data_IF_459905186247
#
_entry.id   IF_459905186247
#
_cell.length_a   1.000
_cell.length_b   1.000
_cell.length_c   1.000
_cell.angle_alpha   90.00
_cell.angle_beta   90.00
_cell.angle_gamma   90.00
#
_symmetry.space_group_name_H-M   'P 1'
#
loop_
_entity.id
_entity.type
_entity.pdbx_description
1 polymer ?
#
# COMPACT_ATOMS: atom_id res chain seq x y z
N UNK A 1 -8.01 24.44 3.21
CA UNK A 1 -6.77 23.73 2.51
C UNK A 1 -7.08 22.74 2.29
N UNK A 2 -7.42 21.92 0.49
CA UNK A 2 -7.85 21.22 0.40
C UNK A 2 -6.66 19.66 -0.20
N UNK A 3 -6.94 19.34 1.25
CA UNK A 3 -5.81 18.05 1.27
C UNK A 3 -6.70 17.15 1.22
N UNK A 4 -6.59 15.62 0.82
CA UNK A 4 -7.35 14.60 0.77
C UNK A 4 -7.44 13.50 2.45
N UNK A 5 -6.13 13.82 2.85
CA UNK A 5 -5.93 13.11 4.09
C UNK A 5 -4.63 13.69 4.84
N UNK A 6 -4.42 12.68 6.06
CA UNK A 6 -2.84 13.32 7.00
C UNK A 6 -2.82 11.82 7.26
N UNK A 7 -1.82 11.44 7.02
CA UNK A 7 -1.28 10.11 7.16
C UNK A 7 -0.31 9.99 8.45
N UNK A 8 -0.82 9.44 8.87
CA UNK A 8 -0.07 8.64 10.00
C UNK A 8 1.04 9.91 11.01
N UNK A 9 -0.09 10.40 11.46
CA UNK A 9 0.45 12.02 12.06
C UNK A 9 0.93 11.64 13.67
N UNK A 10 0.90 10.34 13.50
CA UNK A 10 1.08 9.68 15.44
C UNK A 10 2.02 8.60 15.02
N UNK A 11 2.42 7.78 15.99
CA UNK A 11 2.57 6.70 16.06
C UNK A 11 1.79 5.89 15.91
N UNK A 12 1.55 4.06 15.27
CA UNK A 12 0.49 3.95 15.62
C UNK A 12 -0.17 3.08 16.58
N UNK A 13 0.68 2.90 17.41
CA UNK A 13 0.44 2.58 19.14
C UNK A 13 -0.37 3.57 20.13
N UNK A 14 -0.25 4.41 19.36
CA UNK A 14 -0.75 5.75 19.88
C UNK A 14 -2.33 5.78 19.94
N UNK A 15 -2.98 4.77 19.73
CA UNK A 15 -4.49 4.32 19.18
C UNK A 15 -5.33 5.59 20.00
N UNK A 16 -5.42 5.82 20.97
CA UNK A 16 -6.09 6.91 21.92
C UNK A 16 -6.29 7.92 20.99
N UNK A 17 -4.81 8.46 21.21
CA UNK A 17 -4.57 9.94 20.06
C UNK A 17 -4.90 9.82 18.91
N UNK A 18 -4.54 8.95 17.93
CA UNK A 18 -5.24 9.13 16.79
C UNK A 18 -6.98 8.87 16.69
N UNK A 19 -7.40 8.11 17.55
CA UNK A 19 -8.83 8.41 18.11
C UNK A 19 -9.37 9.61 18.02
N UNK A 20 -8.66 10.01 19.18
CA UNK A 20 -9.48 11.91 19.05
C UNK A 20 -9.47 12.66 18.23
N UNK A 21 -7.92 12.44 17.61
CA UNK A 21 -7.96 13.41 16.08
C UNK A 21 -8.69 13.37 14.71
N UNK A 22 -9.42 11.62 14.74
CA UNK A 22 -10.63 11.52 13.68
C UNK A 22 -11.81 12.04 14.33
N UNK A 23 -12.24 12.34 15.72
CA UNK A 23 -13.17 12.96 16.12
C UNK A 23 -13.36 14.74 16.21
N UNK A 24 -12.21 15.19 16.36
CA UNK A 24 -11.73 16.51 16.19
C UNK A 24 -11.13 17.14 14.79
N UNK A 25 -10.62 16.37 14.14
CA UNK A 25 -10.12 17.06 12.87
C UNK A 25 -11.51 16.96 11.91
N UNK A 26 -11.76 17.91 11.06
CA UNK A 26 -12.34 17.26 9.49
C UNK A 26 -11.46 16.80 8.12
N UNK A 27 -10.34 16.74 8.29
CA UNK A 27 -9.40 15.86 7.47
C UNK A 27 -9.31 14.90 7.59
N UNK A 28 -9.74 13.83 6.76
CA UNK A 28 -9.15 12.06 7.63
C UNK A 28 -8.28 11.72 7.32
N UNK A 29 -8.25 10.89 8.79
CA UNK A 29 -6.61 10.40 8.96
C UNK A 29 -6.55 8.88 8.67
N UNK A 30 -5.50 8.71 7.97
CA UNK A 30 -5.17 7.63 7.31
C UNK A 30 -4.02 6.96 8.10
N UNK A 31 -4.20 5.57 7.91
CA UNK A 31 -2.37 4.52 8.33
C UNK A 31 -3.05 3.25 8.40
N UNK A 32 -1.95 2.64 9.66
CA UNK A 32 -2.14 1.05 9.22
C UNK A 32 -0.97 0.47 8.69
N UNK A 33 -0.05 1.34 7.50
CA UNK A 33 0.90 0.89 6.94
C UNK A 33 1.82 -0.63 7.77
N UNK A 34 2.49 0.02 8.77
CA UNK A 34 3.36 -0.91 9.35
C UNK A 34 2.70 -2.09 10.89
N UNK A 35 1.15 -1.64 11.01
CA UNK A 35 0.97 -2.17 11.87
C UNK A 35 1.30 -3.79 11.88
N UNK A 36 1.45 -4.60 12.99
CA UNK A 36 1.36 -5.61 12.43
C UNK A 36 0.13 -6.91 12.38
N UNK A 37 0.45 -7.61 12.34
CA UNK A 37 -0.94 -9.01 12.25
C UNK A 37 -2.12 -8.32 11.51
N UNK A 38 -1.96 -7.93 9.86
CA UNK A 38 -2.86 -7.66 9.11
C UNK A 38 -4.02 -9.17 9.09
N UNK A 39 -5.12 -9.06 8.79
CA UNK A 39 -5.91 -8.02 8.63
C UNK A 39 -6.48 -7.83 10.07
N UNK A 40 -6.31 -8.41 11.18
CA UNK A 40 -6.58 -8.62 12.88
C UNK A 40 -6.62 -7.60 13.44
N UNK A 41 -5.26 -6.42 13.36
CA UNK A 41 -4.94 -5.42 14.61
C UNK A 41 -6.29 -4.43 13.51
N UNK A 42 -6.05 -4.66 12.26
CA UNK A 42 -6.90 -3.07 11.13
C UNK A 42 -8.50 -3.50 11.64
N UNK A 43 -9.04 -4.68 12.13
CA UNK A 43 -9.92 -4.65 12.62
C UNK A 43 -10.56 -4.42 13.77
N UNK A 44 -9.40 -3.93 14.62
CA UNK A 44 -9.64 -3.18 16.56
C UNK A 44 -9.76 -1.56 15.78
N UNK A 45 -8.85 -1.09 14.76
CA UNK A 45 -8.61 -0.17 14.07
C UNK A 45 -9.85 0.77 13.99
N UNK A 46 -10.51 -0.02 12.52
CA UNK A 46 -11.37 0.07 11.85
C UNK A 46 -12.75 -0.07 13.39
N UNK A 47 -13.29 -0.83 13.54
CA UNK A 47 -14.08 -0.75 14.36
C UNK A 47 -14.14 0.06 15.67
N UNK A 48 -12.89 0.60 15.85
CA UNK A 48 -13.27 1.80 17.10
C UNK A 48 -12.54 3.42 16.49
N UNK A 49 -13.18 3.31 15.04
CA UNK A 49 -12.46 4.29 14.44
C UNK A 49 -11.25 5.13 15.15
N UNK A 50 -10.33 4.34 14.80
CA UNK A 50 -8.65 4.60 15.30
C UNK A 50 -8.30 5.51 13.97
N UNK A 51 -8.44 4.97 13.08
CA UNK A 51 -8.32 6.12 11.51
C UNK A 51 -9.52 6.08 10.95
N UNK A 52 -9.60 6.78 9.90
CA UNK A 52 -11.14 6.85 8.77
C UNK A 52 -10.71 6.36 7.66
N UNK A 53 -9.43 6.11 7.30
CA UNK A 53 -9.06 5.25 6.40
C UNK A 53 -7.87 4.37 6.66
N UNK A 54 -7.95 2.87 6.21
CA UNK A 54 -6.48 1.99 6.42
C UNK A 54 -5.46 1.68 4.98
N UNK A 55 -4.47 1.26 5.46
CA UNK A 55 -3.42 1.26 4.01
C UNK A 55 -3.37 -0.19 4.50
N UNK A 56 -2.64 -1.10 3.26
CA UNK A 56 -2.00 -2.23 3.18
C UNK A 56 -1.33 -2.17 2.24
N UNK A 57 -0.18 -2.87 2.17
CA UNK A 57 1.13 -3.49 0.96
C UNK A 57 1.48 -5.01 0.68
N UNK A 58 1.99 -5.41 0.20
CA UNK A 58 2.40 -6.76 0.11
C UNK A 58 3.07 -6.93 0.98
N UNK A 59 4.10 -6.19 1.02
CA UNK A 59 5.70 -6.62 1.92
C UNK A 59 5.34 -6.34 3.16
N UNK A 60 4.33 -5.55 4.02
CA UNK A 60 3.63 -5.71 5.19
C UNK A 60 2.80 -6.08 5.97
N UNK A 61 1.79 -6.00 5.04
CA UNK A 61 0.12 -7.32 4.71
C UNK A 61 0.60 -7.93 4.79
N UNK A 62 1.53 -9.07 4.60
CA UNK A 62 1.68 -10.70 4.63
C UNK A 62 1.02 -10.83 2.79
N UNK A 63 1.45 -10.42 2.55
CA UNK A 63 1.45 -10.62 0.51
C UNK A 63 -0.25 -10.32 0.66
N UNK A 64 -0.42 -10.65 -1.25
CA UNK A 64 -1.40 -10.47 -2.01
C UNK A 64 -2.83 -10.92 -0.92
N UNK A 65 -2.69 -12.40 -0.40
CA UNK A 65 -4.20 -12.61 0.66
C UNK A 65 -4.13 -11.77 1.54
N UNK A 66 -3.28 -11.33 2.43
CA UNK A 66 -3.70 -10.35 3.23
C UNK A 66 -3.83 -8.92 2.95
N UNK A 67 -3.06 -8.60 1.83
CA UNK A 67 -3.73 -7.00 1.39
C UNK A 67 -5.31 -7.24 0.76
N UNK A 68 -5.83 -8.09 0.35
CA UNK A 68 -7.18 -8.50 -0.32
C UNK A 68 -7.99 -8.78 1.31
N UNK A 69 -7.57 -9.45 2.22
CA UNK A 69 -8.59 -9.42 3.46
C UNK A 69 -8.80 -8.47 3.95
N UNK A 70 -7.37 -7.29 3.83
CA UNK A 70 -7.57 -6.65 4.57
C UNK A 70 -8.17 -5.28 3.91
N UNK A 71 -8.19 -5.03 2.58
CA UNK A 71 -9.24 -4.65 1.84
C UNK A 71 -10.22 -4.46 1.73
N UNK A 72 -11.09 -6.39 2.15
CA UNK A 72 -12.20 -6.90 1.94
C UNK A 72 -12.65 -6.74 3.38
N UNK A 73 -12.00 -6.40 4.22
CA UNK A 73 -12.91 -6.21 5.71
C UNK A 73 -13.09 -4.99 6.16
N UNK A 74 -11.88 -3.66 4.99
CA UNK A 74 -12.00 -2.40 5.24
C UNK A 74 -13.38 -1.83 4.85
N UNK A 75 -13.67 -2.86 3.62
CA UNK A 75 -15.01 -2.36 2.48
C UNK A 75 -16.38 -3.05 2.96
N UNK A 76 -16.34 -3.80 4.09
CA UNK A 76 -17.06 -4.10 4.88
C UNK A 76 -17.68 -3.22 5.79
N UNK A 77 -16.87 -2.68 6.58
CA UNK A 77 -16.93 -1.34 7.30
C UNK A 77 -17.29 -0.05 6.51
N UNK A 78 -17.55 0.07 4.95
CA UNK A 78 -17.63 1.65 4.28
C UNK A 78 -16.62 2.34 4.28
N UNK A 79 -15.21 1.30 4.41
CA UNK A 79 -14.09 2.11 4.48
C UNK A 79 -12.88 1.37 3.65
N UNK A 80 -12.02 2.73 3.23
CA UNK A 80 -11.69 3.06 2.19
C UNK A 80 -10.23 2.09 2.12
N UNK A 81 -9.18 1.37 1.36
CA UNK A 81 -8.04 0.58 1.85
C UNK A 81 -6.92 1.07 0.89
N UNK A 82 -6.25 2.14 1.49
CA UNK A 82 -5.42 3.03 0.46
C UNK A 82 -4.48 1.44 -0.14
N UNK A 83 -3.37 1.35 -1.43
CA UNK A 83 -2.28 0.63 -0.98
C UNK A 83 -1.06 1.62 -0.98
N UNK A 84 -0.30 1.03 -0.22
CA UNK A 84 0.70 2.06 0.15
C UNK A 84 2.43 1.67 -0.59
N UNK A 85 3.35 2.21 -0.96
CA UNK A 85 4.49 1.98 -1.36
C UNK A 85 5.08 0.78 -0.62
N UNK A 86 5.34 -0.15 -1.23
CA UNK A 86 6.55 -1.57 -0.89
C UNK A 86 7.90 -0.74 -1.69
N UNK A 87 8.36 0.69 -1.84
CA UNK A 87 9.35 0.75 -2.19
C UNK A 87 9.94 0.85 -3.48
N UNK A 88 10.24 -0.53 -3.85
CA UNK A 88 10.64 -1.01 -5.19
C UNK A 88 9.49 -1.68 -6.23
N UNK A 89 10.24 -1.40 -7.51
CA UNK A 89 8.72 -1.67 -8.24
C UNK A 89 8.45 -2.93 -9.06
N UNK A 90 8.84 -3.88 -8.57
CA UNK A 90 8.87 -5.15 -8.27
C UNK A 90 8.09 -5.39 -7.42
N UNK A 91 7.90 -4.81 -6.44
CA UNK A 91 6.72 -5.06 -5.31
C UNK A 91 5.63 -4.23 -5.87
N UNK A 92 5.74 -2.68 -6.40
CA UNK A 92 4.81 -1.78 -6.58
C UNK A 92 3.71 -2.75 -8.06
N UNK A 93 4.89 -3.36 -8.63
CA UNK A 93 4.27 -3.99 -9.36
C UNK A 93 2.48 -4.96 -8.70
N UNK A 94 3.04 -5.95 -7.85
CA UNK A 94 2.41 -6.72 -7.31
C UNK A 94 1.07 -5.99 -6.39
N UNK A 95 1.42 -4.99 -6.02
CA UNK A 95 0.60 -3.62 -5.34
C UNK A 95 -0.58 -3.62 -6.05
N UNK A 96 -0.11 -3.00 -7.64
CA UNK A 96 -1.10 -2.65 -8.40
C UNK A 96 -2.02 -3.64 -8.84
N UNK A 97 -1.47 -4.75 -8.76
CA UNK A 97 -2.79 -5.89 -9.03
C UNK A 97 -3.62 -5.97 -8.05
N UNK A 98 -3.08 -5.66 -6.34
CA UNK A 98 -4.24 -5.83 -5.57
C UNK A 98 -4.89 -4.38 -5.54
N UNK A 99 -4.16 -3.15 -6.12
CA UNK A 99 -4.91 -1.95 -6.39
C UNK A 99 -6.21 -2.42 -7.44
N UNK A 100 -5.76 -2.59 -8.55
CA UNK A 100 -6.84 -2.91 -9.55
C UNK A 100 -7.89 -4.58 -9.34
N UNK A 101 -7.45 -4.95 -8.39
CA UNK A 101 -8.40 -6.12 -8.18
C UNK A 101 -9.96 -5.74 -6.39
N UNK A 102 -9.35 -4.09 -6.72
CA UNK A 102 -10.30 -3.80 -5.17
C UNK A 102 -11.00 -3.00 -5.76
N UNK A 103 -12.37 -2.95 -4.89
CA UNK A 103 -13.11 -1.42 -5.18
C UNK A 103 -13.33 -0.13 -4.67
N UNK A 104 -12.49 -0.44 -3.01
CA UNK A 104 -12.36 0.66 -2.11
C UNK A 104 -10.64 1.05 -2.69
N UNK A 105 -9.96 0.97 -2.98
CA UNK A 105 -8.62 1.52 -2.91
C UNK A 105 -8.72 3.39 -3.91
N UNK A 106 -8.32 4.36 -3.58
CA UNK A 106 -8.62 5.61 -4.43
C UNK A 106 -7.48 5.47 -5.13
N UNK A 107 -6.42 5.40 -4.63
CA UNK A 107 -4.74 5.94 -5.21
C UNK A 107 -4.04 4.53 -5.12
N UNK A 108 -2.95 4.92 -5.95
CA UNK A 108 -1.62 3.68 -5.53
C UNK A 108 -0.45 4.43 -5.55
N UNK A 109 0.51 4.35 -4.68
CA UNK A 109 1.52 5.07 -3.73
C UNK A 109 3.28 4.67 -4.74
N UNK A 110 3.28 5.42 -4.96
CA UNK A 110 4.85 5.36 -5.58
C UNK A 110 5.80 6.42 -5.64
N UNK A 111 7.15 6.38 -4.92
CA UNK A 111 7.87 6.84 -5.04
C UNK A 111 9.06 7.44 -6.08
N UNK A 112 9.15 8.92 -5.80
CA UNK A 112 9.67 9.64 -7.33
C UNK A 112 11.09 10.13 -7.14
N UNK A 113 12.00 10.07 -7.85
CA UNK A 113 12.02 9.89 -9.25
C UNK A 113 11.36 8.30 -9.24
N UNK A 114 10.77 7.65 -10.55
CA UNK A 114 10.59 6.67 -10.90
C UNK A 114 12.09 5.78 -10.88
N UNK A 115 12.60 6.10 -11.96
CA UNK A 115 13.65 5.36 -12.41
C UNK A 115 14.67 4.51 -11.20
N UNK A 116 14.83 5.96 -9.95
CA UNK A 116 15.46 5.09 -8.85
C UNK A 116 14.88 3.71 -8.53
N UNK A 117 13.77 3.36 -7.93
CA UNK A 117 13.35 2.26 -7.81
C UNK A 117 12.58 1.46 -8.59
N UNK A 118 13.25 1.23 -10.04
CA UNK A 118 12.90 0.32 -10.79
C UNK A 118 13.82 -1.11 -11.27
N UNK A 119 14.97 -0.97 -9.72
CA UNK A 119 15.83 -1.75 -10.13
C UNK A 119 14.99 -3.23 -9.97
N UNK A 120 15.50 -4.24 -11.10
CA UNK A 120 15.18 -5.60 -11.05
C UNK A 120 13.93 -5.93 -12.44
N UNK A 121 13.27 -4.91 -12.59
CA UNK A 121 12.41 -5.08 -13.38
C UNK A 121 12.73 -5.18 -15.22
N UNK A 122 12.79 -5.59 -15.80
CA UNK A 122 12.87 -5.69 -16.94
C UNK A 122 12.39 -4.68 -17.90
N UNK A 123 10.79 -3.97 -17.74
CA UNK A 123 10.36 -3.25 -17.79
C UNK A 123 9.70 -2.37 -16.90
N UNK A 124 9.45 -0.98 -17.45
CA UNK A 124 9.25 0.05 -16.34
C UNK A 124 7.78 -0.08 -16.15
N UNK A 125 7.03 0.05 -14.69
CA UNK A 125 5.88 0.28 -14.46
C UNK A 125 4.83 0.93 -15.61
N UNK A 126 3.94 0.42 -16.10
CA UNK A 126 2.52 0.92 -17.00
C UNK A 126 2.26 2.37 -16.45
N UNK A 127 2.93 3.59 -16.19
CA UNK A 127 1.98 4.57 -15.55
C UNK A 127 2.24 5.49 -16.61
N UNK A 128 0.99 6.30 -16.84
CA UNK A 128 1.67 7.92 -17.69
C UNK A 128 0.20 8.86 -17.56
N UNK A 129 0.54 9.62 -17.68
CA UNK A 129 -0.69 11.12 -17.02
C UNK A 129 -1.49 10.58 -15.75
N UNK A 130 -0.31 9.86 -14.97
CA UNK A 130 -0.86 10.26 -13.12
C UNK A 130 -1.69 9.09 -12.97
N UNK A 131 -2.05 8.08 -14.40
CA UNK A 131 -2.73 6.87 -14.76
C UNK A 131 -1.54 5.78 -14.62
N UNK A 132 -2.04 4.51 -13.90
CA UNK A 132 -1.53 3.42 -13.93
C UNK A 132 -2.42 2.59 -14.31
N UNK A 133 -1.68 1.59 -15.47
CA UNK A 133 -2.34 0.37 -16.11
C UNK A 133 -2.17 -1.01 -15.45
N UNK A 134 -2.79 -1.59 -15.71
CA UNK A 134 -2.06 -3.31 -15.50
C UNK A 134 -1.06 -3.56 -17.00
N UNK A 135 -0.47 -4.28 -16.82
CA UNK A 135 0.25 -4.98 -17.69
C UNK A 135 -0.80 -5.87 -18.24
N UNK A 136 -0.45 -6.20 -19.86
CA UNK A 136 -1.24 -7.30 -20.43
C UNK A 136 -1.24 -8.99 -20.65
N UNK A 137 0.48 -9.07 -20.04
CA UNK A 137 0.97 -10.67 -19.69
C UNK A 137 0.18 -11.59 -19.01
N UNK A 138 0.38 -12.30 -18.71
CA UNK A 138 -0.48 -13.39 -17.79
C UNK A 138 0.45 -12.78 -16.09
N UNK A 139 0.37 -13.57 -15.24
CA UNK A 139 0.82 -13.21 -13.80
C UNK A 139 0.69 -11.92 -13.46
N UNK A 140 2.36 -11.36 -13.00
CA UNK A 140 2.05 -10.18 -12.86
C UNK A 140 2.65 -8.88 -13.54
N UNK A 141 2.95 -9.79 -15.35
CA UNK A 141 2.88 -8.95 -16.30
C UNK A 141 4.27 -8.67 -16.41
N UNK A 142 4.86 -8.44 -15.66
CA UNK A 142 6.64 -7.90 -16.06
C UNK A 142 7.12 -8.86 -15.31
N UNK A 143 8.77 -9.38 -16.38
CA UNK A 143 9.85 -10.15 -15.64
C UNK A 143 10.82 -9.04 -14.82
N UNK A 144 11.45 -10.22 -14.09
CA UNK A 144 12.65 -9.59 -13.09
C UNK A 144 13.76 -10.12 -14.55
N UNK A 145 14.70 -8.49 -14.43
CA UNK A 145 15.91 -8.79 -15.07
C UNK A 145 17.14 -9.45 -13.86
N UNK A 146 17.06 -11.18 -14.36
CA UNK A 146 17.96 -11.80 -13.50
C UNK A 146 19.18 -11.59 -13.95
N UNK A 147 20.03 -10.94 -14.10
CA UNK A 147 21.41 -11.10 -14.75
C UNK A 147 21.71 -9.94 -13.62
N UNK A 148 21.16 -8.75 -14.06
CA UNK A 148 21.26 -7.47 -13.22
C UNK A 148 21.15 -7.87 -11.72
N UNK A 149 20.08 -8.30 -11.23
CA UNK A 149 19.75 -9.08 -9.63
C UNK A 149 21.16 -9.65 -9.31
N UNK A 150 21.62 -10.86 -10.24
CA UNK A 150 22.90 -12.02 -10.12
C UNK A 150 24.38 -10.98 -9.91
N UNK A 151 24.53 -10.69 -10.90
CA UNK A 151 25.68 -9.05 -11.34
C UNK A 151 25.84 -8.17 -10.01
N UNK A 152 24.32 -7.71 -9.28
CA UNK A 152 24.52 -6.73 -8.03
C UNK A 152 24.71 -7.62 -6.65
N UNK A 153 24.30 -8.89 -6.46
CA UNK A 153 23.95 -9.85 -5.37
C UNK A 153 25.37 -10.08 -4.87
N UNK A 154 25.38 -10.01 -3.68
CA UNK A 154 27.05 -9.81 -3.04
C UNK A 154 26.70 -10.81 -1.56
N UNK A 155 27.00 -11.83 -1.29
CA UNK A 155 27.52 -12.52 0.21
C UNK A 155 27.68 -11.64 1.18
N UNK A 156 26.84 -11.49 2.01
CA UNK A 156 27.48 -10.40 3.17
C UNK A 156 27.44 -11.65 4.50
N UNK A 157 28.88 -11.62 4.66
CA UNK A 157 29.49 -12.32 5.55
C UNK A 157 29.17 -11.86 7.62
#
# INVERSE_FOLDING_TARGET
MDYLWLEEPLFDENVHSLRELTRVLDIPIVGTEVIAKHPYSVAEYISTRTVDRVRADVSWTGGITGVLKTATLAEAFGVNCEIHTAILHPLELVNLHCAAAVSNCSYFELLTPLETFAFGLVEPLPIGDGIAALPSNPGLGIDLDWNLIDDCTFKIL
#
